data_IF_411914929384
#
_entry.id   IF_411914929384
#
_cell.length_a   1.000
_cell.length_b   1.000
_cell.length_c   1.000
_cell.angle_alpha   90.00
_cell.angle_beta   90.00
_cell.angle_gamma   90.00
#
_symmetry.space_group_name_H-M   'P 1'
#
loop_
_entity.id
_entity.type
_entity.pdbx_description
1 polymer ?
#
# COMPACT_ATOMS: atom_id res chain seq x y z
N UNK A 1 8.80 0.85 6.28
CA UNK A 1 9.66 0.28 5.76
C UNK A 1 10.25 -0.52 7.15
N UNK A 2 10.78 -1.63 7.22
CA UNK A 2 11.81 -2.01 7.73
C UNK A 2 13.15 -1.76 7.53
N UNK A 3 13.42 -0.65 7.37
CA UNK A 3 14.77 -0.44 7.57
C UNK A 3 15.90 -0.24 8.58
N UNK A 4 16.62 -0.89 8.66
CA UNK A 4 17.49 -0.95 10.22
C UNK A 4 18.63 -0.91 9.83
N UNK A 5 19.43 0.17 10.54
CA UNK A 5 21.27 -0.21 10.79
C UNK A 5 21.25 -0.34 12.14
N UNK A 6 21.37 -1.94 11.70
CA UNK A 6 21.71 -2.76 12.99
C UNK A 6 21.22 -4.23 12.71
N UNK A 7 20.40 -4.88 14.22
CA UNK A 7 20.67 -6.57 13.85
C UNK A 7 19.31 -7.05 13.90
N UNK A 8 17.90 -6.51 13.84
CA UNK A 8 17.03 -6.93 13.46
C UNK A 8 15.82 -6.13 12.53
N UNK A 9 15.33 -6.79 11.82
CA UNK A 9 14.44 -6.59 10.39
C UNK A 9 12.99 -6.55 11.24
N UNK A 10 12.97 -5.08 10.69
CA UNK A 10 11.45 -4.84 11.64
C UNK A 10 11.18 -3.67 12.51
N UNK A 11 12.48 -3.07 13.02
CA UNK A 11 12.31 -2.11 13.97
C UNK A 11 13.30 -0.60 13.33
N UNK A 12 13.24 -0.82 12.34
CA UNK A 12 13.47 0.38 11.25
C UNK A 12 13.05 1.68 11.32
N UNK A 13 13.89 3.05 11.11
CA UNK A 13 13.20 4.33 11.37
C UNK A 13 12.17 4.38 10.71
N UNK A 14 10.76 5.18 11.62
CA UNK A 14 9.76 5.48 10.70
C UNK A 14 9.74 6.65 9.71
N UNK A 15 11.02 7.43 10.26
CA UNK A 15 11.21 8.60 9.13
C UNK A 15 12.21 8.09 8.22
N UNK A 16 12.65 6.86 7.87
CA UNK A 16 13.24 6.32 6.77
C UNK A 16 13.37 7.78 5.64
N UNK A 17 12.14 7.68 4.95
CA UNK A 17 12.24 8.37 3.94
C UNK A 17 12.43 9.89 3.25
N UNK A 18 12.23 9.87 5.02
CA UNK A 18 12.80 11.87 5.27
C UNK A 18 13.94 11.90 5.68
N UNK A 19 14.81 10.72 5.95
CA UNK A 19 15.92 11.39 6.46
C UNK A 19 16.89 10.67 5.32
N UNK A 20 16.11 10.25 4.41
CA UNK A 20 16.80 10.01 2.53
C UNK A 20 16.70 11.68 2.03
N UNK A 21 15.53 11.68 2.09
CA UNK A 21 15.33 13.20 1.33
C UNK A 21 15.75 14.21 2.01
N UNK A 22 15.92 14.21 3.22
CA UNK A 22 16.77 15.19 4.29
C UNK A 22 18.67 14.99 3.70
N UNK A 23 19.35 14.27 3.05
CA UNK A 23 20.39 13.59 2.79
C UNK A 23 20.98 13.48 3.99
N UNK A 24 20.17 12.68 5.28
CA UNK A 24 20.93 12.34 6.08
C UNK A 24 21.66 10.68 6.08
N UNK A 25 21.35 10.35 5.12
CA UNK A 25 21.68 8.36 4.97
C UNK A 25 22.74 8.78 3.62
N UNK A 26 22.14 10.05 2.83
CA UNK A 26 23.39 9.46 1.00
C UNK A 26 22.80 10.91 0.93
N UNK A 27 23.87 11.30 0.01
CA UNK A 27 23.63 12.55 -0.41
C UNK A 27 23.19 12.06 -2.22
N UNK A 28 22.77 13.47 -2.95
CA UNK A 28 21.62 12.94 -4.05
C UNK A 28 21.76 14.69 -4.97
N UNK A 29 21.48 14.35 -5.94
CA UNK A 29 21.57 15.63 -7.23
C UNK A 29 19.92 15.07 -7.70
N UNK A 30 19.61 14.33 -7.78
CA UNK A 30 18.48 14.32 -8.24
C UNK A 30 17.33 13.14 -7.09
N UNK A 31 16.34 12.85 -6.42
CA UNK A 31 15.98 12.32 -5.53
C UNK A 31 14.91 10.92 -6.22
N UNK A 32 14.41 11.05 -7.59
CA UNK A 32 13.88 10.15 -7.87
C UNK A 32 15.15 9.41 -8.61
N UNK A 33 15.97 9.65 -8.87
CA UNK A 33 16.77 8.77 -9.97
C UNK A 33 18.05 8.02 -8.84
N UNK A 34 18.71 8.89 -8.06
CA UNK A 34 19.63 7.95 -7.26
C UNK A 34 19.23 7.82 -6.25
N UNK A 35 18.03 8.07 -5.59
CA UNK A 35 17.75 7.45 -4.27
C UNK A 35 16.33 6.86 -4.82
N UNK A 36 15.11 6.78 -5.25
CA UNK A 36 13.83 6.26 -5.14
C UNK A 36 13.71 4.95 -6.05
N UNK A 37 15.02 5.28 -7.62
CA UNK A 37 15.39 3.79 -8.28
C UNK A 37 15.74 2.99 -7.88
N UNK A 38 17.04 3.28 -6.95
CA UNK A 38 18.16 2.17 -6.29
C UNK A 38 17.17 1.43 -5.06
N UNK A 39 15.67 2.28 -4.47
CA UNK A 39 15.43 2.04 -3.49
C UNK A 39 14.45 0.71 -3.69
N UNK A 40 13.57 0.90 -5.07
CA UNK A 40 12.65 0.59 -5.18
C UNK A 40 13.16 -0.86 -6.64
N UNK A 41 14.09 -0.24 -7.78
CA UNK A 41 14.84 -1.53 -8.58
C UNK A 41 15.66 -2.14 -8.14
N UNK A 42 16.30 -1.94 -6.97
CA UNK A 42 17.78 -2.39 -6.30
C UNK A 42 17.37 -2.92 -4.77
N UNK A 43 17.35 -1.88 -3.86
CA UNK A 43 17.49 -2.18 -2.75
C UNK A 43 15.96 -3.26 -2.45
N UNK A 44 14.65 -2.95 -2.76
CA UNK A 44 13.32 -3.70 -2.11
C UNK A 44 13.18 -4.83 -3.33
N UNK A 45 13.68 -4.89 -4.27
CA UNK A 45 13.61 -5.73 -5.68
C UNK A 45 14.32 -7.23 -5.74
N UNK A 46 15.61 -6.81 -5.05
CA UNK A 46 16.36 -7.74 -5.24
C UNK A 46 16.82 -8.41 -3.34
N UNK A 47 16.19 -10.24 -3.91
CA UNK A 47 16.78 -10.96 -2.44
C UNK A 47 18.37 -10.82 -1.98
N UNK A 48 18.71 -10.32 -0.77
CA UNK A 48 20.16 -10.31 -0.36
C UNK A 48 20.27 -10.99 0.82
N UNK A 49 19.30 -12.20 1.23
CA UNK A 49 19.53 -13.19 2.66
C UNK A 49 21.16 -13.56 2.69
N UNK A 50 21.51 -13.44 1.28
CA UNK A 50 23.32 -14.51 1.38
C UNK A 50 23.86 -13.46 2.20
N UNK A 51 23.65 -12.09 2.26
CA UNK A 51 24.08 -11.21 2.64
C UNK A 51 23.48 -10.17 3.95
N UNK A 52 22.67 -10.83 4.87
CA UNK A 52 22.06 -10.59 5.88
C UNK A 52 21.28 -9.51 5.34
N UNK A 53 20.70 -9.25 4.28
CA UNK A 53 19.71 -7.77 3.94
C UNK A 53 20.11 -6.56 3.43
N UNK A 54 21.79 -6.64 3.05
CA UNK A 54 21.99 -5.25 3.21
C UNK A 54 22.39 -4.74 2.61
N UNK A 55 22.22 -3.48 2.42
CA UNK A 55 22.27 -2.66 1.08
C UNK A 55 23.52 -1.92 0.88
N UNK A 56 24.37 -1.91 -0.25
CA UNK A 56 25.80 -1.29 -0.44
C UNK A 56 25.49 -0.01 -0.53
N UNK A 57 24.61 0.50 -1.07
CA UNK A 57 23.99 1.91 -1.48
C UNK A 57 23.34 2.88 -0.58
N UNK A 58 22.82 1.98 0.48
CA UNK A 58 22.20 2.78 1.91
C UNK A 58 22.70 2.53 2.71
N UNK A 59 24.28 1.77 3.03
CA UNK A 59 24.28 1.28 4.40
C UNK A 59 23.93 0.67 5.15
N UNK A 60 22.92 0.08 5.08
CA UNK A 60 21.84 -0.13 6.01
C UNK A 60 20.99 -1.86 5.33
N UNK A 61 20.60 -1.92 6.24
CA UNK A 61 19.68 -3.41 5.35
C UNK A 61 18.28 -3.32 5.43
N UNK A 62 17.98 -3.73 4.37
CA UNK A 62 16.52 -3.58 3.79
C UNK A 62 15.89 -4.62 3.00
N UNK A 63 14.19 -4.59 4.11
CA UNK A 63 14.21 -6.45 3.42
C UNK A 63 13.68 -6.01 1.99
N UNK A 64 13.83 -7.28 1.46
CA UNK A 64 13.19 -7.88 0.04
C UNK A 64 12.05 -7.90 0.25
N UNK A 65 11.39 -6.83 -0.60
CA UNK A 65 9.48 -7.14 -0.44
C UNK A 65 9.42 -7.50 -2.11
N UNK A 66 9.83 -8.43 -2.89
CA UNK A 66 9.06 -8.52 -4.49
C UNK A 66 7.89 -9.45 -4.41
N UNK A 67 6.45 -8.70 -4.47
CA UNK A 67 5.45 -9.75 -5.15
C UNK A 67 5.27 -8.86 -6.38
N UNK A 68 6.80 -8.85 -7.33
CA UNK A 68 6.09 -8.24 -8.65
C UNK A 68 5.96 -6.62 -8.93
N UNK A 69 5.79 -6.04 -7.57
CA UNK A 69 5.77 -4.62 -7.40
C UNK A 69 6.31 -4.00 -7.77
N UNK A 70 7.88 -4.10 -8.02
CA UNK A 70 9.16 -3.38 -8.03
C UNK A 70 9.82 -3.80 -9.40
N UNK A 71 9.13 -5.01 -9.89
CA UNK A 71 9.81 -5.24 -11.48
C UNK A 71 9.52 -4.23 -12.50
N UNK A 72 10.64 -4.09 -13.15
CA UNK A 72 10.47 -3.00 -14.32
C UNK A 72 9.33 -3.19 -15.63
N UNK A 73 8.65 -2.43 -15.45
CA UNK A 73 7.36 -2.99 -16.13
C UNK A 73 7.99 -2.38 -17.79
N UNK A 74 7.84 -2.93 -19.05
CA UNK A 74 8.11 -2.72 -20.31
C UNK A 74 9.71 -2.65 -20.66
N UNK A 75 10.14 -3.50 -20.19
CA UNK A 75 11.66 -3.62 -20.14
C UNK A 75 12.31 -2.25 -20.28
N UNK A 76 11.66 -1.20 -19.17
CA UNK A 76 12.12 0.10 -18.33
C UNK A 76 13.63 -0.36 -17.66
N UNK A 77 14.60 0.30 -18.26
CA UNK A 77 16.06 0.14 -17.91
C UNK A 77 16.45 1.51 -16.65
N UNK A 78 16.31 1.00 -15.59
CA UNK A 78 16.27 2.28 -14.48
C UNK A 78 17.59 2.96 -14.67
N UNK A 79 18.80 1.48 -14.85
CA UNK A 79 20.06 1.61 -15.04
C UNK A 79 20.55 3.20 -16.08
N UNK A 80 20.01 3.11 -16.93
CA UNK A 80 19.97 3.85 -18.86
C UNK A 80 18.97 4.59 -18.86
N UNK A 81 18.05 4.50 -18.02
CA UNK A 81 17.16 5.80 -18.70
C UNK A 81 17.04 6.46 -17.34
N UNK A 82 17.09 8.04 -17.92
CA UNK A 82 16.96 9.02 -16.62
C UNK A 82 15.71 9.78 -16.58
N UNK A 83 14.97 10.22 -15.81
CA UNK A 83 13.71 10.41 -15.41
C UNK A 83 13.82 11.89 -14.78
N UNK A 84 14.11 12.51 -14.77
CA UNK A 84 14.12 14.20 -14.85
C UNK A 84 12.63 14.68 -13.70
N UNK A 85 12.55 14.15 -12.72
CA UNK A 85 11.91 14.47 -12.05
C UNK A 85 12.18 15.76 -10.96
N UNK A 86 11.55 16.91 -10.68
CA UNK A 86 12.05 17.99 -9.94
C UNK A 86 11.95 17.13 -8.14
N UNK A 87 12.91 17.75 -7.72
CA UNK A 87 12.45 17.40 -6.09
C UNK A 87 11.35 17.74 -4.89
N UNK A 88 10.88 18.78 -5.83
CA UNK A 88 10.15 19.53 -5.20
C UNK A 88 8.62 18.96 -5.49
N UNK A 89 8.76 17.50 -6.17
CA UNK A 89 7.28 16.81 -6.54
C UNK A 89 7.35 16.24 -5.08
N UNK A 90 8.25 15.86 -4.16
CA UNK A 90 8.22 15.00 -3.07
C UNK A 90 8.48 15.26 -2.09
N UNK A 91 8.86 16.51 -1.82
CA UNK A 91 8.39 17.58 -0.47
C UNK A 91 8.79 19.54 -1.31
N UNK A 92 8.22 20.21 -0.27
CA UNK A 92 8.58 21.79 -1.20
C UNK A 92 8.29 22.52 0.36
N UNK A 93 8.40 23.84 0.40
CA UNK A 93 7.75 24.89 1.45
C UNK A 93 6.68 25.50 0.70
N UNK A 94 5.61 25.17 -0.35
CA UNK A 94 4.57 25.52 -0.67
C UNK A 94 3.62 25.86 0.41
N UNK A 95 2.75 26.91 0.33
CA UNK A 95 1.26 26.58 1.45
C UNK A 95 0.54 25.82 0.62
N UNK A 96 -0.86 24.93 1.20
CA UNK A 96 -1.73 24.52 0.45
C UNK A 96 -2.96 25.55 0.79
N UNK A 97 -4.04 25.13 0.27
CA UNK A 97 -5.44 25.73 0.37
C UNK A 97 -5.14 25.88 1.59
N UNK A 98 -5.45 24.73 2.56
CA UNK A 98 -6.11 24.58 3.98
C UNK A 98 -5.01 25.34 4.52
N UNK A 99 -3.74 25.98 4.64
CA UNK A 99 -2.85 26.79 4.72
C UNK A 99 -1.83 26.11 5.56
N UNK A 100 -1.54 24.74 5.32
CA UNK A 100 -0.40 23.73 5.91
C UNK A 100 0.73 24.38 4.84
N UNK A 101 1.75 23.72 5.44
CA UNK A 101 3.16 23.80 4.44
C UNK A 101 3.70 22.15 4.04
N UNK A 102 3.84 22.61 2.62
CA UNK A 102 4.36 21.62 1.66
C UNK A 102 2.96 20.87 0.92
N UNK A 103 3.24 20.32 -0.04
CA UNK A 103 2.32 19.67 -1.39
C UNK A 103 3.04 18.91 -1.75
N UNK A 104 4.35 18.22 -1.24
CA UNK A 104 4.78 17.40 -1.88
C UNK A 104 4.14 15.94 -1.69
N UNK A 105 4.71 15.11 -2.07
CA UNK A 105 4.00 13.32 -1.92
C UNK A 105 4.18 12.68 -0.35
N UNK A 106 6.10 13.19 0.42
CA UNK A 106 6.52 13.07 1.37
C UNK A 106 5.59 14.26 2.65
N UNK A 107 5.38 15.31 1.98
CA UNK A 107 4.82 16.27 2.84
C UNK A 107 2.82 15.40 3.40
N UNK A 108 2.24 14.67 2.37
CA UNK A 108 1.03 14.20 2.52
C UNK A 108 1.31 13.40 3.53
N UNK A 109 2.22 12.39 3.07
CA UNK A 109 2.59 11.11 4.10
C UNK A 109 2.88 11.06 5.39
N UNK A 110 3.86 12.53 5.74
CA UNK A 110 3.89 13.11 7.03
C UNK A 110 2.99 13.52 7.88
N UNK A 111 1.58 14.45 6.82
CA UNK A 111 0.77 14.87 7.52
C UNK A 111 -0.62 14.04 7.89
N UNK A 112 -0.38 12.74 7.13
CA UNK A 112 -1.40 12.03 7.84
C UNK A 112 -0.95 10.19 7.64
N UNK A 113 -1.64 9.93 9.19
CA UNK A 113 -1.30 8.23 8.93
C UNK A 113 -2.18 7.84 8.57
N UNK A 114 -1.62 6.99 7.90
CA UNK A 114 -2.40 5.75 6.66
C UNK A 114 -2.59 4.57 7.75
N UNK A 115 -3.69 4.27 7.77
CA UNK A 115 -4.02 3.26 8.79
C UNK A 115 -5.13 2.08 8.14
N UNK A 116 -5.18 0.87 8.04
CA UNK A 116 -5.90 0.09 7.80
C UNK A 116 -7.25 -0.40 8.92
N UNK A 117 -7.48 0.55 10.27
CA UNK A 117 -8.07 0.19 11.39
C UNK A 117 -9.25 1.80 11.30
N UNK A 118 -10.43 1.44 11.22
CA UNK A 118 -11.65 1.87 10.58
C UNK A 118 -12.30 2.57 11.97
N UNK A 119 -11.95 2.15 13.75
CA UNK A 119 -12.35 2.04 14.16
C UNK A 119 -11.92 3.15 15.48
N UNK A 120 -10.49 3.89 15.53
CA UNK A 120 -10.38 5.04 15.70
C UNK A 120 -10.30 6.19 15.62
N UNK A 121 -11.25 7.35 15.95
CA UNK A 121 -11.95 8.68 15.47
C UNK A 121 -10.90 9.75 16.15
N UNK A 122 -9.05 9.53 15.12
CA UNK A 122 -8.03 10.46 15.05
C UNK A 122 -8.56 11.08 14.41
N UNK A 123 -8.42 12.60 14.39
CA UNK A 123 -8.82 13.48 13.18
C UNK A 123 -7.43 13.90 12.31
N UNK A 124 -6.42 13.08 12.14
CA UNK A 124 -5.15 12.89 10.77
C UNK A 124 -5.22 11.34 10.62
N UNK A 125 -6.34 10.62 10.60
CA UNK A 125 -6.20 9.30 10.31
C UNK A 125 -6.93 9.10 9.33
N UNK A 126 -5.90 8.58 7.61
CA UNK A 126 -7.03 8.43 6.47
C UNK A 126 -7.13 6.57 6.99
N UNK A 127 -8.12 6.05 6.75
CA UNK A 127 -8.49 5.02 6.62
C UNK A 127 -8.62 4.38 5.10
N UNK A 128 -7.69 3.78 4.74
CA UNK A 128 -7.70 3.38 3.12
C UNK A 128 -8.56 2.45 3.25
N UNK A 129 -9.72 2.51 2.48
CA UNK A 129 -10.61 1.35 1.79
C UNK A 129 -9.79 0.60 1.00
N UNK A 130 -10.08 -0.66 1.24
CA UNK A 130 -9.24 -1.84 0.61
C UNK A 130 -10.08 -1.83 -0.91
N UNK A 131 -11.28 -1.50 -1.15
CA UNK A 131 -11.86 -1.66 -2.80
C UNK A 131 -11.24 -0.26 -3.30
N UNK A 132 -11.34 0.72 -2.80
CA UNK A 132 -10.67 1.80 -3.48
C UNK A 132 -9.39 1.41 -3.67
N UNK A 133 -8.04 1.23 -2.92
CA UNK A 133 -7.13 0.57 -3.17
C UNK A 133 -6.86 -0.61 -4.10
N UNK A 134 -8.13 -1.61 -4.25
CA UNK A 134 -8.16 -2.60 -5.45
C UNK A 134 -8.56 -1.66 -6.77
N UNK A 135 -9.33 -0.49 -7.03
CA UNK A 135 -9.43 -0.03 -8.05
C UNK A 135 -8.26 1.25 -8.28
N UNK A 136 -7.46 1.32 -7.60
CA UNK A 136 -6.23 2.40 -7.95
C UNK A 136 -5.25 1.42 -8.58
N UNK A 137 -5.08 0.54 -7.90
CA UNK A 137 -4.53 -0.79 -8.37
C UNK A 137 -5.01 -1.21 -9.94
N UNK A 138 -5.91 -1.48 -9.62
CA UNK A 138 -6.78 -2.17 -11.13
C UNK A 138 -6.39 -0.78 -12.76
N UNK A 139 -7.14 0.52 -11.73
CA UNK A 139 -6.20 1.50 -13.33
C UNK A 139 -4.84 2.03 -13.19
N UNK A 140 -3.83 1.20 -12.31
CA UNK A 140 -2.80 1.42 -13.01
C UNK A 140 -2.13 0.39 -13.53
N UNK A 141 -2.55 -0.72 -13.99
CA UNK A 141 -2.60 -1.80 -14.66
C UNK A 141 -3.00 -1.43 -16.35
N UNK A 142 -2.27 -1.53 -17.45
CA UNK A 142 -2.30 -1.44 -18.68
C UNK A 142 -3.73 -2.23 -19.55
N UNK A 143 -4.52 -1.60 -20.06
CA UNK A 143 -5.86 -1.76 -20.80
C UNK A 143 -5.97 -3.70 -21.19
N UNK A 144 -4.60 -3.89 -22.02
CA UNK A 144 -3.96 -5.16 -22.35
C UNK A 144 -3.85 -5.98 -21.36
N UNK A 145 -3.27 -5.28 -20.32
CA UNK A 145 -2.55 -6.36 -19.50
C UNK A 145 -3.61 -7.05 -18.19
N UNK A 146 -4.92 -6.27 -17.94
CA UNK A 146 -6.16 -6.02 -17.43
C UNK A 146 -7.20 -7.37 -18.56
N UNK A 147 -7.14 -7.31 -19.24
CA UNK A 147 -7.66 -8.12 -20.53
C UNK A 147 -6.95 -9.47 -20.38
N UNK A 148 -6.18 -9.34 -20.69
CA UNK A 148 -5.21 -10.91 -20.87
C UNK A 148 -4.54 -11.99 -19.57
N UNK A 149 -4.70 -11.09 -18.39
CA UNK A 149 -4.86 -11.87 -17.04
C UNK A 149 -6.04 -11.67 -16.12
N UNK A 150 -7.02 -11.05 -16.42
CA UNK A 150 -8.60 -11.44 -16.34
C UNK A 150 -8.45 -10.74 -14.78
N UNK A 151 -7.41 -9.69 -14.74
CA UNK A 151 -7.29 -8.77 -13.40
C UNK A 151 -8.46 -7.52 -13.47
N UNK A 152 -9.42 -8.56 -12.69
CA UNK A 152 -10.55 -7.31 -12.32
C UNK A 152 -11.21 -7.53 -10.82
N UNK A 153 -11.07 -6.66 -9.87
CA UNK A 153 -11.61 -6.46 -8.79
C UNK A 153 -13.27 -6.91 -8.72
N UNK A 154 -13.61 -7.72 -7.82
CA UNK A 154 -15.02 -8.15 -7.69
C UNK A 154 -16.32 -6.79 -7.44
N UNK A 155 -16.74 -5.98 -7.48
CA UNK A 155 -17.38 -5.10 -6.68
C UNK A 155 -18.28 -6.03 -5.80
N UNK A 156 -17.88 -4.55 -4.71
CA UNK A 156 -18.95 -4.69 -3.29
C UNK A 156 -19.83 -5.55 -3.61
N UNK A 157 -20.82 -4.98 -3.96
CA UNK A 157 -22.18 -5.58 -4.12
C UNK A 157 -21.93 -7.46 -4.14
N UNK A 158 -21.64 -8.05 -5.23
CA UNK A 158 -21.05 -9.37 -5.46
C UNK A 158 -20.43 -10.19 -4.42
N UNK A 159 -19.22 -9.40 -3.87
CA UNK A 159 -18.76 -9.90 -2.94
C UNK A 159 -19.72 -10.43 -1.83
N UNK A 160 -20.35 -9.13 -1.52
CA UNK A 160 -21.17 -9.20 -0.37
C UNK A 160 -22.35 -10.24 -0.30
N UNK A 161 -22.72 -10.17 -1.23
CA UNK A 161 -23.83 -10.96 -1.92
C UNK A 161 -22.92 -12.61 -1.63
N UNK A 162 -22.00 -13.36 -2.18
CA UNK A 162 -21.26 -14.29 -2.50
C UNK A 162 -21.44 -14.50 -0.59
N UNK A 163 -20.62 -13.88 0.32
CA UNK A 163 -20.25 -13.89 1.24
C UNK A 163 -21.63 -14.10 2.30
N UNK A 164 -22.51 -13.64 2.36
CA UNK A 164 -23.80 -13.71 2.19
C UNK A 164 -24.85 -14.96 2.36
N UNK A 165 -24.73 -15.44 0.94
CA UNK A 165 -25.04 -16.59 0.76
C UNK A 165 -24.85 -17.77 1.28
N UNK A 166 -22.83 -17.74 1.17
CA UNK A 166 -21.91 -18.99 1.75
C UNK A 166 -22.44 -18.74 3.32
N UNK A 167 -22.22 -17.70 4.13
CA UNK A 167 -22.98 -17.51 5.38
C UNK A 167 -24.04 -18.37 5.75
N UNK A 168 -24.82 -18.29 5.12
CA UNK A 168 -26.31 -18.66 4.99
C UNK A 168 -26.57 -19.93 4.96
N UNK A 169 -25.60 -20.49 3.70
CA UNK A 169 -25.64 -22.09 3.38
C UNK A 169 -24.61 -22.89 4.64
N UNK A 170 -23.61 -22.16 5.40
CA UNK A 170 -23.21 -23.05 6.25
C UNK A 170 -24.02 -22.99 7.12
N UNK A 171 -25.16 -21.76 8.00
CA UNK A 171 -25.38 -22.02 9.04
C UNK A 171 -26.74 -23.42 8.83
N UNK A 172 -27.32 -22.90 7.94
CA UNK A 172 -28.40 -24.04 7.41
C UNK A 172 -27.92 -25.25 7.63
N UNK A 173 -26.51 -25.87 7.10
CA UNK A 173 -26.34 -26.69 7.21
C UNK A 173 -25.72 -27.49 8.42
N UNK A 174 -24.98 -26.35 9.16
CA UNK A 174 -24.95 -26.71 10.70
C UNK A 174 -25.64 -26.48 11.97
N UNK A 175 -26.93 -26.03 11.34
CA UNK A 175 -27.57 -26.24 12.18
C UNK A 175 -28.88 -26.90 12.04
N UNK A 176 -28.78 -28.09 11.19
CA UNK A 176 -29.29 -29.44 10.93
C UNK A 176 -30.58 -28.96 10.81
N UNK A 177 -31.23 -28.50 9.68
CA UNK A 177 -32.50 -27.90 10.05
C UNK A 177 -33.27 -27.71 11.01
N UNK A 178 -33.02 -26.95 12.66
CA UNK A 178 -33.53 -26.65 13.28
C UNK A 178 -34.37 -25.03 13.53
N UNK A 179 -33.36 -24.48 12.33
CA UNK A 179 -33.94 -23.24 11.88
C UNK A 179 -34.20 -22.97 10.55
N UNK A 180 -35.44 -22.18 10.61
CA UNK A 180 -35.45 -22.26 9.05
C UNK A 180 -34.57 -21.41 8.07
N UNK A 181 -34.38 -21.40 6.58
CA UNK A 181 -33.37 -20.75 6.27
C UNK A 181 -34.07 -19.17 6.15
N UNK A 182 -35.29 -18.92 5.93
CA UNK A 182 -35.92 -17.38 5.75
C UNK A 182 -35.76 -16.81 7.22
N UNK A 183 -35.81 -17.27 8.63
CA UNK A 183 -35.48 -16.73 9.53
C UNK A 183 -33.90 -16.20 9.52
N UNK A 184 -33.02 -17.53 9.08
CA UNK A 184 -31.34 -16.98 9.10
C UNK A 184 -31.27 -16.01 7.93
N UNK A 185 -32.01 -15.80 7.01
CA UNK A 185 -32.05 -14.99 6.07
C UNK A 185 -32.31 -13.20 6.32
N UNK A 186 -33.62 -13.65 7.21
CA UNK A 186 -34.05 -12.56 8.12
C UNK A 186 -32.96 -11.73 8.78
N UNK A 187 -32.36 -12.75 9.38
CA UNK A 187 -31.33 -12.32 10.87
C UNK A 187 -30.08 -12.03 10.30
N UNK A 188 -29.51 -12.33 9.09
CA UNK A 188 -28.28 -11.59 8.60
C UNK A 188 -28.59 -10.12 7.70
N UNK A 189 -29.96 -9.97 7.29
CA UNK A 189 -30.21 -8.48 6.81
C UNK A 189 -30.67 -7.48 8.17
N UNK A 190 -31.05 -8.08 9.22
CA UNK A 190 -31.10 -7.24 10.35
C UNK A 190 -30.13 -6.42 10.53
N UNK A 191 -29.06 -7.52 11.11
CA UNK A 191 -27.64 -7.36 11.53
C UNK A 191 -27.04 -6.28 10.63
N UNK A 192 -26.95 -6.20 9.24
CA UNK A 192 -26.67 -5.47 8.30
C UNK A 192 -27.38 -3.92 8.38
N UNK A 193 -28.52 -3.76 8.75
CA UNK A 193 -29.24 -2.44 9.29
C UNK A 193 -29.05 -1.72 10.45
N UNK A 194 -28.05 -2.68 11.16
CA UNK A 194 -27.40 -2.43 12.45
C UNK A 194 -26.05 -1.79 12.58
N UNK A 195 -25.79 -2.31 11.60
CA UNK A 195 -24.36 -2.03 11.65
C UNK A 195 -23.94 -1.06 10.49
N UNK A 196 -24.65 0.07 9.99
CA UNK A 196 -25.19 1.32 9.45
C UNK A 196 -25.21 2.27 9.99
N UNK A 197 -25.18 2.09 11.35
CA UNK A 197 -25.21 3.07 12.27
C UNK A 197 -25.21 3.27 13.34
#
# INVERSE_FOLDING_TARGET
FGVEQGKNLGTGSKSFMRDLFGEKVISYKNFFNDILEHLFYDALARDRSDIDHFNPHFNCKITFLNGGLFDPINSYSWEKTEINLPNELFSNERKTKEGDKGDGILDIFDRYNFTVKEDEPLEKEVAVDPEMLGKVFENLLEVKDRKSKGTYYTPREIVHYMCEQSLLSYLVTELEGKVVKEDLDKLIKSGENVAEH
#
